data_IF_703538758742
#
_entry.id   IF_703538758742
#
_cell.length_a   1.000
_cell.length_b   1.000
_cell.length_c   1.000
_cell.angle_alpha   90.00
_cell.angle_beta   90.00
_cell.angle_gamma   90.00
#
_symmetry.space_group_name_H-M   'P 1'
#
loop_
_entity.id
_entity.type
_entity.pdbx_description
1 polymer ?
#
# COMPACT_ATOMS: atom_id res chain seq x y z
N UNK A 1 -9.33 -24.20 0.88
CA UNK A 1 -7.67 -24.35 1.30
C UNK A 1 -7.56 -22.80 1.76
N UNK A 2 -6.66 -22.99 2.91
CA UNK A 2 -6.22 -21.91 3.48
C UNK A 2 -5.05 -21.03 2.57
N UNK A 3 -5.26 -19.61 2.33
CA UNK A 3 -3.62 -18.92 1.39
C UNK A 3 -2.76 -19.14 2.71
N UNK A 4 -1.77 -18.80 2.51
CA UNK A 4 -0.76 -18.38 2.95
C UNK A 4 -0.08 -17.35 2.96
N UNK A 5 0.37 -16.68 3.92
CA UNK A 5 0.19 -14.95 4.01
C UNK A 5 0.88 -14.49 2.75
N UNK A 6 2.23 -15.17 1.80
CA UNK A 6 2.53 -15.04 0.64
C UNK A 6 1.36 -14.59 -0.63
N UNK A 7 0.41 -15.79 -0.20
CA UNK A 7 -0.35 -15.74 -1.45
C UNK A 7 -1.74 -14.93 -1.39
N UNK A 8 -1.58 -14.03 0.18
CA UNK A 8 -2.39 -13.30 0.77
C UNK A 8 -2.15 -11.65 0.24
N UNK A 9 -0.60 -11.52 0.75
CA UNK A 9 -0.19 -10.44 -0.01
C UNK A 9 0.35 -10.33 -1.29
N UNK A 10 0.17 -11.07 -1.93
CA UNK A 10 0.34 -10.72 -3.55
C UNK A 10 -0.76 -10.60 -4.27
N UNK A 11 -1.99 -11.23 -3.56
CA UNK A 11 -3.68 -10.73 -3.91
C UNK A 11 -3.24 -9.62 -3.78
N UNK A 12 -3.17 -8.88 -2.35
CA UNK A 12 -3.46 -7.47 -1.80
C UNK A 12 -2.82 -6.92 -2.57
N UNK A 13 -1.51 -6.90 -3.28
CA UNK A 13 -0.48 -6.23 -4.15
C UNK A 13 -1.28 -5.62 -5.55
N UNK A 14 -1.92 -7.38 -5.80
CA UNK A 14 -2.38 -7.15 -7.26
C UNK A 14 -4.22 -6.45 -7.13
N UNK A 15 -4.71 -6.30 -6.14
CA UNK A 15 -6.14 -5.52 -5.98
C UNK A 15 -5.47 -4.50 -5.87
N UNK A 16 -4.71 -3.72 -5.15
CA UNK A 16 -4.28 -2.31 -5.08
C UNK A 16 -3.80 -1.94 -6.53
N UNK A 17 -3.08 -2.67 -7.00
CA UNK A 17 -2.75 -2.38 -8.81
C UNK A 17 -3.91 -2.27 -9.45
N UNK A 18 -5.20 -2.30 -9.31
CA UNK A 18 -6.28 -2.81 -10.12
C UNK A 18 -7.46 -1.56 -9.68
N UNK A 19 -7.38 -1.54 -8.10
CA UNK A 19 -8.56 -0.78 -7.95
C UNK A 19 -7.95 0.74 -7.31
N UNK A 20 -6.81 1.21 -7.48
CA UNK A 20 -5.88 2.41 -7.03
C UNK A 20 -4.38 2.40 -7.25
N UNK A 21 -4.60 2.60 -9.41
CA UNK A 21 -3.59 2.40 -10.16
C UNK A 21 -3.42 4.02 -9.54
N UNK A 22 -1.75 3.84 -9.18
CA UNK A 22 -1.20 5.56 -9.00
C UNK A 22 -0.69 5.88 -10.65
N UNK A 23 -0.13 6.67 -10.57
CA UNK A 23 0.47 7.60 -12.14
C UNK A 23 1.54 7.09 -12.16
N UNK A 24 2.20 6.86 -11.53
CA UNK A 24 3.73 5.95 -11.49
C UNK A 24 3.79 4.90 -11.01
N UNK A 25 4.87 4.07 -11.64
CA UNK A 25 5.21 2.73 -11.56
C UNK A 25 5.84 2.67 -10.09
N UNK A 26 4.70 1.47 -9.51
CA UNK A 26 5.04 1.27 -8.04
C UNK A 26 5.80 0.10 -7.75
N UNK A 27 6.95 0.07 -7.30
CA UNK A 27 8.08 -1.25 -6.71
C UNK A 27 7.51 -1.28 -5.06
N UNK A 28 7.60 -2.86 -4.70
CA UNK A 28 7.14 -2.45 -3.21
C UNK A 28 8.22 -3.75 -2.75
N UNK A 29 8.82 -3.51 -1.69
CA UNK A 29 9.70 -4.23 -0.97
C UNK A 29 10.14 -5.11 0.48
N UNK A 30 9.68 -6.19 0.76
CA UNK A 30 9.76 -6.14 1.97
C UNK A 30 11.40 -6.43 3.04
N UNK A 31 11.67 -5.62 3.50
CA UNK A 31 12.98 -5.52 3.91
C UNK A 31 12.91 -5.45 5.79
N UNK A 32 14.20 -5.01 5.94
CA UNK A 32 14.50 -5.17 7.57
C UNK A 32 15.00 -3.75 7.93
N UNK A 33 14.06 -3.11 8.32
CA UNK A 33 13.75 -1.54 8.61
C UNK A 33 13.62 -1.37 10.20
N UNK A 34 14.32 -0.06 10.51
CA UNK A 34 13.38 0.02 11.87
C UNK A 34 12.22 0.60 11.85
N UNK A 35 11.34 1.43 11.05
CA UNK A 35 10.30 1.95 11.00
C UNK A 35 9.59 1.05 10.66
N UNK A 36 7.79 0.93 10.60
CA UNK A 36 6.95 0.35 10.01
C UNK A 36 7.01 0.40 8.34
N UNK A 37 7.21 1.37 7.56
CA UNK A 37 7.66 1.02 6.01
C UNK A 37 7.90 2.52 6.15
N UNK A 38 7.82 2.99 4.72
CA UNK A 38 8.08 4.11 4.21
C UNK A 38 8.12 4.20 2.56
N UNK A 39 7.58 5.24 1.95
CA UNK A 39 7.55 5.37 0.52
C UNK A 39 8.46 6.58 0.08
N UNK A 40 8.85 6.22 -0.83
CA UNK A 40 9.82 7.83 -1.62
C UNK A 40 9.76 7.37 -3.38
N UNK A 41 9.39 8.93 -3.53
CA UNK A 41 9.80 8.57 -5.06
C UNK A 41 11.42 8.68 -5.67
N UNK A 42 11.05 8.59 -7.03
CA UNK A 42 12.60 8.25 -7.09
C UNK A 42 12.57 9.10 -8.95
N UNK A 43 13.53 9.86 -9.21
CA UNK A 43 13.53 10.61 -10.49
C UNK A 43 14.05 9.90 -11.54
N UNK A 44 13.70 9.04 -12.21
CA UNK A 44 14.62 8.25 -13.42
C UNK A 44 14.59 8.75 -14.32
N UNK A 45 15.45 8.94 -15.29
CA UNK A 45 15.59 9.90 -16.40
C UNK A 45 14.42 10.12 -17.31
N UNK A 46 13.41 8.90 -17.20
CA UNK A 46 12.22 8.84 -18.55
C UNK A 46 10.73 8.71 -17.77
N UNK A 47 10.69 8.14 -16.66
CA UNK A 47 9.80 7.87 -15.80
C UNK A 47 9.47 8.12 -14.50
N UNK A 48 9.37 8.51 -13.79
CA UNK A 48 9.06 8.33 -12.36
C UNK A 48 8.49 7.67 -11.10
N UNK A 49 9.16 7.14 -10.48
CA UNK A 49 9.00 5.89 -9.49
C UNK A 49 8.74 5.75 -8.41
N UNK A 50 7.78 5.21 -7.54
CA UNK A 50 7.65 4.87 -6.21
C UNK A 50 8.15 3.64 -5.60
N UNK A 51 8.93 3.65 -5.04
CA UNK A 51 9.53 2.08 -4.01
C UNK A 51 8.61 2.63 -2.27
N UNK A 52 8.22 1.61 -2.10
CA UNK A 52 7.38 1.52 -1.07
C UNK A 52 8.15 -0.13 -0.29
N UNK A 53 9.04 0.71 1.06
CA UNK A 53 9.66 -0.76 1.90
C UNK A 53 8.36 -0.37 2.93
N UNK A 54 8.59 -2.31 3.64
CA UNK A 54 7.65 -2.37 4.53
C UNK A 54 8.55 -3.61 5.29
N UNK A 55 8.82 -3.01 6.60
CA UNK A 55 9.13 -4.18 7.61
C UNK A 55 8.95 -5.10 7.73
N UNK A 56 9.47 -6.23 7.09
CA UNK A 56 9.36 -7.84 6.99
C UNK A 56 8.82 -8.72 8.43
N UNK A 57 9.67 -7.89 9.43
CA UNK A 57 9.27 -8.35 10.74
C UNK A 57 8.15 -8.26 11.46
N UNK A 58 7.37 -7.33 11.18
CA UNK A 58 6.27 -7.10 11.74
C UNK A 58 4.79 -8.14 11.05
N UNK A 59 3.90 -7.94 12.01
CA UNK A 59 2.76 -8.97 11.83
C UNK A 59 2.18 -8.89 10.22
N UNK A 60 1.88 -10.01 9.89
CA UNK A 60 1.04 -9.96 8.60
C UNK A 60 -0.22 -8.59 8.27
N UNK A 61 -0.86 -8.83 9.65
CA UNK A 61 -1.83 -6.93 9.67
C UNK A 61 -1.44 -5.90 9.61
N UNK A 62 -0.24 -5.72 10.19
CA UNK A 62 0.66 -4.16 10.64
C UNK A 62 1.02 -4.42 9.14
N UNK A 63 2.03 -5.14 8.41
CA UNK A 63 2.41 -4.94 7.12
C UNK A 63 1.52 -4.91 6.20
N UNK A 64 -0.19 -5.41 6.36
CA UNK A 64 -0.95 -5.00 5.38
C UNK A 64 -1.53 -3.30 5.72
N UNK A 65 -2.00 -3.00 6.72
CA UNK A 65 -2.04 -1.20 7.16
C UNK A 65 -0.99 -0.64 6.45
N UNK A 66 0.11 -0.80 6.58
CA UNK A 66 1.46 0.06 6.37
C UNK A 66 1.42 -0.46 4.92
N UNK A 67 0.94 -1.00 4.23
CA UNK A 67 1.15 -1.24 2.83
C UNK A 67 -0.13 -0.37 2.29
N UNK A 68 -0.89 -0.28 2.89
CA UNK A 68 -2.10 0.52 2.59
C UNK A 68 -2.16 2.21 2.69
N UNK A 69 -1.35 2.61 3.89
CA UNK A 69 -1.32 3.84 4.12
C UNK A 69 -0.13 3.86 3.18
N UNK A 70 1.08 3.42 2.58
CA UNK A 70 2.02 4.35 1.54
C UNK A 70 1.90 3.95 0.57
N UNK A 71 0.50 2.99 0.32
CA UNK A 71 -0.41 2.94 -1.44
C UNK A 71 -1.10 4.31 -1.53
N UNK A 72 -1.59 4.78 -0.36
CA UNK A 72 -2.42 6.19 -0.59
C UNK A 72 -1.45 7.25 -0.43
N UNK A 73 -0.44 7.38 -0.47
CA UNK A 73 0.68 8.23 -0.81
C UNK A 73 1.23 8.37 -2.30
N UNK A 74 1.32 7.15 -2.62
CA UNK A 74 2.04 6.58 -4.22
C UNK A 74 0.14 7.35 -5.07
N UNK A 75 -1.16 7.29 -4.88
CA UNK A 75 -1.85 7.91 -5.44
C UNK A 75 -2.20 9.19 -5.44
N UNK A 76 -1.82 9.87 -4.33
CA UNK A 76 -2.16 11.68 -4.00
C UNK A 76 -0.77 12.16 -4.40
N UNK A 77 0.51 11.60 -4.08
CA UNK A 77 1.63 12.34 -4.85
C UNK A 77 1.63 12.50 -6.20
N UNK A 78 1.41 13.16 -7.03
CA UNK A 78 1.44 13.28 -8.45
C UNK A 78 2.54 13.58 -9.43
N UNK A 79 3.74 12.48 -8.54
CA UNK A 79 5.03 12.25 -9.12
C UNK A 79 5.49 14.18 -8.75
N UNK A 80 5.23 14.42 -7.55
CA UNK A 80 5.88 15.76 -7.07
C UNK A 80 6.78 15.32 -6.13
N UNK A 81 8.21 16.55 -6.45
CA UNK A 81 8.68 16.89 -5.20
C UNK A 81 8.39 17.20 -3.98
N UNK A 82 8.94 16.35 -2.97
CA UNK A 82 8.84 16.53 -1.54
C UNK A 82 7.91 17.44 -0.65
N UNK A 83 7.19 18.24 -1.79
CA UNK A 83 6.56 19.63 -1.03
C UNK A 83 4.69 19.43 -0.88
N UNK A 84 4.26 18.27 -1.35
CA UNK A 84 3.27 17.95 -0.33
C UNK A 84 3.21 17.43 0.68
N UNK A 85 2.46 17.78 1.59
CA UNK A 85 2.02 17.87 2.89
C UNK A 85 1.82 16.27 3.21
N UNK A 86 2.85 15.20 4.13
CA UNK A 86 2.90 13.85 3.67
C UNK A 86 1.77 13.58 4.27
N UNK A 87 0.49 13.54 4.93
CA UNK A 87 -0.59 13.54 4.97
C UNK A 87 -1.73 14.88 4.88
N UNK A 88 -1.72 15.37 3.48
CA UNK A 88 -2.86 16.17 3.15
C UNK A 88 -4.43 15.84 3.15
N UNK A 89 -5.52 16.95 3.07
CA UNK A 89 -7.00 16.01 3.10
C UNK A 89 -6.67 14.95 1.71
N UNK A 90 -6.75 15.22 0.82
CA UNK A 90 -6.30 14.56 -0.48
C UNK A 90 -5.86 13.03 0.39
N UNK A 91 -4.93 12.83 0.43
CA UNK A 91 -4.51 11.85 1.27
C UNK A 91 -5.14 10.90 2.20
N UNK A 92 -5.84 11.81 3.00
CA UNK A 92 -6.53 11.14 3.81
C UNK A 92 -8.21 10.56 3.53
N UNK A 93 -8.72 11.42 2.19
CA UNK A 93 -9.87 10.74 1.29
C UNK A 93 -8.92 9.73 0.83
N UNK A 94 -7.84 9.29 0.10
CA UNK A 94 -7.44 8.14 -0.46
C UNK A 94 -7.13 6.79 0.64
N UNK A 95 -6.80 7.17 1.08
CA UNK A 95 -6.52 6.28 2.69
C UNK A 95 -7.76 5.72 2.68
N UNK A 96 -8.73 6.41 3.43
CA UNK A 96 -10.35 6.14 4.07
C UNK A 96 -10.63 5.18 2.38
N UNK A 97 -10.94 5.66 1.53
CA UNK A 97 -11.26 4.46 0.24
C UNK A 97 -10.48 3.43 -0.09
N UNK A 98 -9.45 3.70 0.32
CA UNK A 98 -8.39 2.60 0.10
C UNK A 98 -8.86 1.18 1.28
N UNK A 99 -8.87 1.81 2.39
CA UNK A 99 -8.84 1.14 3.52
C UNK A 99 -10.65 0.22 3.81
N UNK A 100 -11.55 0.90 3.59
CA UNK A 100 -12.82 0.78 3.24
C UNK A 100 -13.10 -0.52 2.40
N UNK A 101 -12.72 -0.02 0.96
CA UNK A 101 -12.71 -0.95 0.26
C UNK A 101 -12.14 -2.20 0.53
N UNK A 102 -10.48 -2.04 1.15
CA UNK A 102 -10.54 -3.36 1.55
C UNK A 102 -10.42 -4.02 2.70
N UNK A 103 -11.56 -3.37 3.48
CA UNK A 103 -12.08 -3.81 4.45
C UNK A 103 -13.29 -5.36 4.33
N UNK A 104 -14.02 -4.49 3.26
CA UNK A 104 -15.24 -5.12 2.42
C UNK A 104 -14.53 -6.51 1.53
N UNK A 105 -13.49 -6.12 0.82
CA UNK A 105 -12.54 -6.95 0.14
C UNK A 105 -12.15 -8.46 0.80
N UNK A 106 -12.54 -9.94 0.64
CA UNK A 106 -11.86 -10.92 1.32
C UNK A 106 -10.38 -11.24 0.19
N UNK A 107 -9.68 -11.20 1.03
CA UNK A 107 -8.27 -11.27 0.58
C UNK A 107 -8.13 -12.75 1.06
N UNK A 108 -9.03 -13.77 1.36
CA UNK A 108 -8.69 -14.95 1.91
C UNK A 108 -9.00 -14.60 3.41
N UNK A 109 -9.99 -13.84 4.15
CA UNK A 109 -10.28 -13.72 5.33
C UNK A 109 -10.84 -15.16 5.73
N UNK A 110 -10.39 -15.47 6.76
CA UNK A 110 -11.44 -17.04 7.31
C UNK A 110 -12.82 -16.40 7.56
N UNK A 111 -13.37 -17.47 7.47
CA UNK A 111 -15.16 -16.57 7.48
C UNK A 111 -15.40 -16.03 9.17
N UNK A 112 -15.48 -15.55 9.49
CA UNK A 112 -16.57 -14.73 10.68
C UNK A 112 -17.01 -13.50 10.05
N UNK A 113 -17.89 -13.81 8.59
CA UNK A 113 -19.34 -12.85 9.23
C UNK A 113 -20.22 -13.55 9.81
N UNK A 114 -20.16 -13.56 10.97
CA UNK A 114 -21.68 -13.85 11.25
C UNK A 114 -22.40 -12.73 11.72
N UNK A 115 -23.29 -12.91 11.14
CA UNK A 115 -24.25 -11.12 11.20
C UNK A 115 -24.44 -10.61 12.06
#
# INVERSE_FOLDING_TARGET
MKLTTTQKWRRTLAWLRRNFPPSSKVSVRSLEIKEHGCTTFGYAPMVGSFEIQINRKKSFSLRIDTLLHEWAHCVTWLGAETDIEDHSAEWGVAYAKIYRTFLEWNYGREGSLED
#
